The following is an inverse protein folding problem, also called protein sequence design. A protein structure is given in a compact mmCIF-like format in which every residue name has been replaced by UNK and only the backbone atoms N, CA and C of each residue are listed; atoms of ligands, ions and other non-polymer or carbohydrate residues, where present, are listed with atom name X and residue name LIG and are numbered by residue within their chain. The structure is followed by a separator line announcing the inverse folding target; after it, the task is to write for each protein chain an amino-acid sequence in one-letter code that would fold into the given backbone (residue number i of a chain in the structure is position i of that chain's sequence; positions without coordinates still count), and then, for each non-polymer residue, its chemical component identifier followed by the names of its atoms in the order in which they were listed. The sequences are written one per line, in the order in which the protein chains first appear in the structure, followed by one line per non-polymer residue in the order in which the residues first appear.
data_IF_562847285799
#
_entry.id   IF_562847285799
#
_cell.length_a   1.000
_cell.length_b   1.000
_cell.length_c   1.000
_cell.angle_alpha   90.00
_cell.angle_beta   90.00
_cell.angle_gamma   90.00
#
_symmetry.space_group_name_H-M   'P 1'
#
loop_
_entity.id
_entity.type
_entity.pdbx_description
1 polymer ?
#
# COMPACT_ATOMS: atom_id res chain seq x y z
N UNK A 1 -16.47 -24.71 27.34
CA UNK A 1 -14.67 -24.26 26.32
C UNK A 1 -14.85 -22.79 25.74
N UNK A 2 -14.26 -21.96 26.67
CA UNK A 2 -14.13 -20.51 26.66
C UNK A 2 -13.14 -20.56 25.23
N UNK A 3 -13.70 -20.17 23.91
CA UNK A 3 -13.05 -19.76 23.35
C UNK A 3 -12.39 -18.25 23.01
N UNK A 4 -11.56 -18.64 23.49
CA UNK A 4 -10.89 -17.11 23.65
C UNK A 4 -10.27 -16.19 22.54
N UNK A 5 -11.09 -16.05 21.60
CA UNK A 5 -10.50 -15.07 20.13
C UNK A 5 -9.55 -13.72 21.16
N UNK A 6 -8.32 -14.38 20.93
CA UNK A 6 -6.95 -13.46 21.14
C UNK A 6 -6.76 -12.44 19.72
N UNK A 7 -6.87 -11.38 19.43
CA UNK A 7 -7.16 -10.06 18.69
C UNK A 7 -5.69 -10.05 19.14
N UNK A 8 -5.00 -9.94 17.68
CA UNK A 8 -3.39 -10.21 17.50
C UNK A 8 -3.71 -8.23 16.92
N UNK A 9 -3.30 -7.07 17.51
CA UNK A 9 -2.92 -5.83 17.52
C UNK A 9 -1.61 -5.73 16.35
N UNK A 10 -2.02 -6.12 15.51
CA UNK A 10 -1.02 -5.75 14.20
C UNK A 10 -0.31 -4.08 14.28
N UNK A 11 1.12 -4.45 14.50
CA UNK A 11 2.04 -3.35 14.05
C UNK A 11 2.30 -2.80 12.94
N UNK A 12 2.68 -1.54 12.84
CA UNK A 12 3.18 -0.95 11.43
C UNK A 12 4.25 -1.59 10.87
N UNK A 13 5.28 -2.05 11.71
CA UNK A 13 6.18 -2.62 11.36
C UNK A 13 6.19 -3.93 10.67
N UNK A 14 5.00 -4.36 11.39
CA UNK A 14 4.65 -5.92 11.07
C UNK A 14 3.79 -5.77 9.42
N UNK A 15 2.76 -4.98 9.34
CA UNK A 15 2.20 -4.16 8.14
C UNK A 15 2.66 -4.15 7.11
N UNK A 16 3.76 -3.57 6.91
CA UNK A 16 5.03 -2.94 6.45
C UNK A 16 5.79 -4.18 5.75
N UNK A 17 6.08 -5.20 6.70
CA UNK A 17 6.77 -6.49 6.54
C UNK A 17 5.94 -7.11 5.96
N UNK A 18 4.10 -7.63 6.30
CA UNK A 18 3.77 -8.38 5.38
C UNK A 18 3.26 -7.89 3.90
N UNK A 19 3.06 -6.43 3.66
CA UNK A 19 3.05 -6.12 2.44
C UNK A 19 4.34 -6.86 1.42
N UNK A 20 5.46 -6.59 2.22
CA UNK A 20 6.82 -6.33 1.33
C UNK A 20 7.19 -8.06 1.03
N UNK A 21 6.78 -8.94 1.80
CA UNK A 21 6.76 -10.30 1.72
C UNK A 21 5.99 -10.48 0.95
N UNK A 22 4.60 -10.34 1.01
CA UNK A 22 3.71 -10.65 -0.46
C UNK A 22 3.50 -10.20 -1.09
N UNK A 23 4.20 -8.93 -1.83
CA UNK A 23 4.25 -8.24 -3.14
C UNK A 23 5.98 -9.15 -3.38
N UNK A 24 6.63 -9.29 -2.96
CA UNK A 24 8.27 -9.60 -3.48
C UNK A 24 8.09 -11.08 -3.48
N UNK A 25 7.04 -11.84 -3.08
CA UNK A 25 7.23 -13.64 -3.02
C UNK A 25 5.95 -13.44 -4.36
N UNK A 26 5.91 -12.67 -5.08
CA UNK A 26 4.53 -13.15 -5.99
C UNK A 26 3.56 -13.28 -5.07
N UNK A 27 3.08 -13.33 -4.08
CA UNK A 27 1.65 -13.94 -3.15
C UNK A 27 2.13 -15.55 -3.18
N UNK A 28 3.34 -15.93 -3.16
CA UNK A 28 3.56 -17.39 -2.54
C UNK A 28 3.39 -16.93 -1.05
N UNK A 29 2.32 -17.86 -0.83
CA UNK A 29 1.44 -17.45 0.77
C UNK A 29 2.37 -18.82 1.65
N UNK A 30 2.58 -20.19 0.68
CA UNK A 30 3.81 -20.74 1.45
C UNK A 30 4.87 -20.16 2.15
N UNK A 31 5.87 -19.05 1.78
CA UNK A 31 7.02 -18.70 2.09
C UNK A 31 6.22 -17.39 3.50
N UNK A 32 5.40 -16.77 2.48
CA UNK A 32 5.00 -15.88 3.67
C UNK A 32 4.58 -16.30 5.18
N UNK A 33 4.18 -17.96 5.26
CA UNK A 33 3.76 -18.16 6.22
C UNK A 33 4.94 -18.67 7.24
N UNK A 34 5.88 -18.70 6.56
CA UNK A 34 7.19 -19.38 6.80
C UNK A 34 7.81 -18.04 7.61
N UNK A 35 7.60 -16.81 7.36
CA UNK A 35 7.53 -15.50 7.88
C UNK A 35 7.30 -15.30 8.96
N UNK A 36 5.63 -15.60 9.13
CA UNK A 36 4.59 -15.41 10.10
C UNK A 36 3.73 -16.72 10.30
N UNK A 37 5.04 -17.47 11.35
CA UNK A 37 4.18 -18.99 12.02
C UNK A 37 3.16 -19.22 12.81
N UNK A 38 3.23 -17.96 13.59
CA UNK A 38 2.24 -17.84 14.44
C UNK A 38 0.44 -17.19 13.82
N UNK A 39 0.55 -16.90 12.95
CA UNK A 39 -0.53 -16.75 12.09
C UNK A 39 -1.03 -18.06 11.04
N UNK A 40 -2.20 -18.04 10.91
CA UNK A 40 -2.90 -19.03 9.95
C UNK A 40 -2.94 -18.01 8.33
N UNK A 41 -3.28 -19.01 7.21
CA UNK A 41 -3.21 -18.32 5.96
C UNK A 41 -3.88 -17.30 6.05
N UNK A 42 -5.32 -17.56 6.46
CA UNK A 42 -6.33 -16.99 7.03
C UNK A 42 -6.32 -14.82 6.96
N UNK A 43 -5.59 -15.58 8.24
CA UNK A 43 -5.63 -14.22 8.39
C UNK A 43 -4.57 -13.22 8.24
N UNK A 44 -3.46 -13.96 7.60
CA UNK A 44 -2.34 -12.91 6.77
C UNK A 44 -3.19 -12.48 5.36
N UNK A 45 -3.71 -13.38 4.41
CA UNK A 45 -4.51 -13.06 3.50
C UNK A 45 -5.81 -12.22 4.00
N UNK A 46 -6.43 -11.96 4.82
CA UNK A 46 -7.59 -11.39 5.51
C UNK A 46 -7.09 -9.70 5.77
N UNK A 47 -6.02 -9.71 6.21
CA UNK A 47 -4.62 -8.69 6.81
C UNK A 47 -4.24 -7.99 5.59
N UNK A 48 -3.54 -8.66 4.65
CA UNK A 48 -3.46 -8.22 3.26
C UNK A 48 -4.67 -7.52 2.34
N UNK A 49 -5.92 -7.92 2.23
CA UNK A 49 -6.62 -7.57 1.83
C UNK A 49 -7.16 -6.24 2.35
N UNK A 50 -7.63 -6.43 4.18
CA UNK A 50 -7.53 -4.88 4.06
C UNK A 50 -6.46 -3.72 3.91
N UNK A 51 -5.53 -4.04 4.33
CA UNK A 51 -4.44 -3.22 3.57
C UNK A 51 -4.26 -2.78 2.36
N UNK A 52 -4.68 -3.57 1.12
CA UNK A 52 -5.03 -3.39 0.07
C UNK A 52 -6.25 -2.42 -0.50
N UNK A 53 -7.18 -2.55 0.30
CA UNK A 53 -7.94 -1.41 0.58
C UNK A 53 -7.92 -0.10 1.03
N UNK A 54 -7.04 -0.11 2.59
CA UNK A 54 -6.60 1.30 3.30
C UNK A 54 -5.70 2.11 1.70
N UNK A 55 -4.50 1.43 1.31
CA UNK A 55 -4.26 1.89 -0.21
C UNK A 55 -4.57 2.30 -1.19
N UNK A 56 -5.67 1.95 -1.53
CA UNK A 56 -6.71 2.36 -2.33
C UNK A 56 -7.39 3.19 -2.05
N UNK A 57 -8.09 3.63 -0.70
CA UNK A 57 -8.72 4.66 0.12
C UNK A 57 -7.97 6.10 0.22
N UNK A 58 -6.82 6.21 0.24
CA UNK A 58 -5.09 6.92 0.18
C UNK A 58 -5.02 7.30 -0.69
N UNK A 59 -4.99 6.54 -1.85
CA UNK A 59 -4.44 7.44 -3.34
C UNK A 59 -6.23 7.79 -3.97
N UNK A 60 -7.26 7.85 -3.09
CA UNK A 60 -8.72 8.46 -3.10
C UNK A 60 -8.76 9.44 -2.54
N UNK A 61 -8.20 10.73 -2.66
CA UNK A 61 -8.65 11.74 -2.00
C UNK A 61 -8.74 13.06 -2.85
N UNK A 62 -9.76 13.26 -2.91
CA UNK A 62 -10.26 13.91 -3.98
C UNK A 62 -9.71 15.31 -3.71
N UNK A 63 -9.22 15.51 -4.89
CA UNK A 63 -8.59 17.14 -5.08
C UNK A 63 -9.68 18.17 -4.70
N UNK A 64 -9.74 18.67 -3.38
CA UNK A 64 -10.67 20.02 -3.27
C UNK A 64 -9.57 20.27 -1.79
N UNK A 65 -9.03 21.09 -2.40
CA UNK A 65 -8.84 22.86 -1.53
C UNK A 65 -8.56 23.71 -2.78
N UNK A 66 -9.20 24.39 -2.92
CA UNK A 66 -9.60 25.62 -3.92
C UNK A 66 -8.42 26.45 -3.45
N UNK A 67 -6.98 26.91 -4.25
CA UNK A 67 -6.31 28.04 -4.10
C UNK A 67 -6.93 28.92 -5.42
N UNK A 68 -7.75 30.35 -4.69
CA UNK A 68 -8.01 31.18 -5.37
C UNK A 68 -6.82 31.77 -6.38
N UNK A 69 -7.88 31.84 -7.63
CA UNK A 69 -6.87 32.25 -9.00
C UNK A 69 -7.09 34.21 -8.34
N UNK A 70 -5.64 34.13 -8.57
CA UNK A 70 -4.93 35.90 -8.58
C UNK A 70 -3.63 35.38 -9.05
N UNK A 71 -3.69 35.84 -10.61
CA UNK A 71 -3.55 36.90 -11.34
C UNK A 71 -1.61 36.65 -11.33
N UNK A 72 -1.10 36.13 -12.79
CA UNK A 72 0.22 36.71 -13.34
C UNK A 72 1.37 36.26 -12.64
N UNK A 73 2.05 35.23 -13.68
CA UNK A 73 3.19 35.59 -14.77
C UNK A 73 3.24 34.72 -15.97
N UNK A 74 3.43 34.91 -17.08
CA UNK A 74 3.93 33.31 -17.89
C UNK A 74 5.47 32.85 -18.24
N UNK A 75 5.91 32.24 -17.51
CA UNK A 75 7.14 31.58 -17.76
C UNK A 75 7.15 29.90 -17.38
N UNK A 76 7.97 29.40 -18.16
CA UNK A 76 8.70 28.38 -17.85
C UNK A 76 7.86 27.56 -17.86
N UNK A 77 7.23 26.51 -18.98
CA UNK A 77 7.16 25.18 -18.82
C UNK A 77 8.78 23.99 -18.62
N UNK A 78 8.90 23.42 -17.45
CA UNK A 78 10.45 23.04 -17.31
C UNK A 78 9.42 20.99 -17.50
N UNK A 79 10.36 21.08 -18.40
CA UNK A 79 10.45 19.13 -19.28
C UNK A 79 10.66 18.23 -18.21
N UNK A 80 10.63 18.41 -17.28
CA UNK A 80 11.22 17.38 -16.14
C UNK A 80 9.72 16.61 -15.32
N UNK A 81 8.99 17.14 -15.51
CA UNK A 81 7.89 16.41 -14.73
C UNK A 81 7.25 15.36 -15.34
N UNK A 82 7.69 15.14 -16.88
CA UNK A 82 6.87 14.29 -17.65
C UNK A 82 7.74 12.86 -17.59
N UNK A 83 8.95 12.85 -16.90
CA UNK A 83 9.94 11.55 -16.56
C UNK A 83 9.32 10.71 -15.57
N UNK A 84 8.69 11.43 -14.27
CA UNK A 84 8.44 10.91 -13.48
C UNK A 84 6.87 9.96 -13.80
N UNK A 85 6.25 9.81 -14.74
CA UNK A 85 5.20 9.42 -15.08
C UNK A 85 5.31 8.16 -16.21
N UNK A 86 6.72 7.98 -16.54
CA UNK A 86 7.55 7.05 -17.46
C UNK A 86 8.11 6.12 -17.29
N UNK A 87 8.57 6.23 -15.80
CA UNK A 87 9.11 5.57 -14.56
C UNK A 87 8.24 5.05 -14.14
N UNK A 88 7.04 5.26 -13.72
CA UNK A 88 5.40 4.23 -13.27
C UNK A 88 5.36 3.28 -14.19
N UNK A 89 5.74 3.11 -15.11
CA UNK A 89 5.11 1.67 -16.34
C UNK A 89 6.02 0.65 -16.11
N UNK A 90 7.38 0.44 -16.01
CA UNK A 90 8.50 -0.47 -16.19
C UNK A 90 8.89 -1.29 -15.40
N UNK A 91 8.24 -1.25 -14.43
CA UNK A 91 8.36 -2.52 -12.91
C UNK A 91 6.92 -3.56 -12.54
N UNK A 92 7.24 -4.50 -13.70
CA UNK A 92 6.72 -5.28 -13.37
C UNK A 92 6.86 -6.66 -14.86
N UNK A 93 7.97 -6.58 -14.16
CA UNK A 93 8.81 -8.43 -14.55
C UNK A 93 8.24 -8.86 -13.13
#
# INVERSE_FOLDING_TARGET
MSNQRTYHKWTDAEVKLLYKTVTGSNRDWVLVRQVFPMFTLMQLQNKFSMIQKQYRRCYHSPSQTSQTLETRTPESFSVQDTINVLLSMIKCE
#
